data_IF_084500248188
#
_entry.id   IF_084500248188
#
_cell.length_a   1.000
_cell.length_b   1.000
_cell.length_c   1.000
_cell.angle_alpha   90.00
_cell.angle_beta   90.00
_cell.angle_gamma   90.00
#
_symmetry.space_group_name_H-M   'P 1'
#
loop_
_entity.id
_entity.type
_entity.pdbx_description
1 polymer ?
#
# COMPACT_ATOMS: atom_id res chain seq x y z
N UNK A 1 34.42 -7.94 5.60
CA UNK A 1 33.92 -7.53 6.54
C UNK A 1 33.94 -6.71 6.91
N UNK A 2 34.48 -5.78 6.80
CA UNK A 2 34.59 -4.48 6.29
C UNK A 2 33.77 -3.41 5.69
N UNK A 3 34.06 -3.92 4.53
CA UNK A 3 32.91 -3.08 3.22
C UNK A 3 31.78 -3.63 3.40
N UNK A 4 30.95 -4.65 4.35
CA UNK A 4 29.78 -4.97 4.73
C UNK A 4 29.16 -4.76 5.82
N UNK A 5 29.96 -4.00 6.69
CA UNK A 5 29.25 -3.57 7.63
C UNK A 5 29.28 -1.56 7.46
N UNK A 6 30.32 -1.23 6.74
CA UNK A 6 30.24 0.23 6.08
C UNK A 6 28.86 0.49 5.54
N UNK A 7 28.40 -0.51 4.50
CA UNK A 7 27.20 -0.91 3.67
C UNK A 7 25.97 -0.82 4.57
N UNK A 8 26.34 -1.79 5.30
CA UNK A 8 25.00 -1.62 5.86
C UNK A 8 24.75 -0.76 7.15
N UNK A 9 25.77 0.45 7.22
CA UNK A 9 25.84 0.90 8.36
C UNK A 9 25.13 2.71 7.55
N UNK A 10 26.05 2.76 6.25
CA UNK A 10 25.33 3.90 5.63
C UNK A 10 24.06 3.41 4.69
N UNK A 11 23.59 2.43 4.76
CA UNK A 11 22.30 2.04 4.31
C UNK A 11 20.97 2.59 5.61
N UNK A 12 21.39 2.18 7.02
CA UNK A 12 20.69 2.50 7.38
C UNK A 12 20.16 4.32 7.61
N UNK A 13 21.97 4.95 7.50
CA UNK A 13 22.03 6.24 8.25
C UNK A 13 20.98 7.38 7.10
N UNK A 14 21.04 6.93 5.69
CA UNK A 14 20.42 6.76 4.59
C UNK A 14 18.52 6.74 4.63
N UNK A 15 18.58 5.77 5.16
CA UNK A 15 16.52 5.65 5.80
C UNK A 15 16.41 6.07 7.20
N UNK A 16 16.98 7.23 7.68
CA UNK A 16 16.35 8.01 9.07
C UNK A 16 14.96 8.75 8.47
N UNK A 17 14.02 8.14 8.74
CA UNK A 17 12.57 9.11 8.45
C UNK A 17 12.12 9.49 9.26
N UNK A 18 12.49 10.55 10.06
CA UNK A 18 12.33 12.01 10.91
C UNK A 18 10.65 12.28 10.69
N UNK A 19 10.04 12.28 11.39
CA UNK A 19 8.36 12.85 11.31
C UNK A 19 8.03 13.90 10.56
N UNK A 20 9.37 15.27 10.69
CA UNK A 20 9.27 16.15 9.48
C UNK A 20 9.65 15.78 8.40
N UNK A 21 10.55 14.70 7.53
CA UNK A 21 11.01 14.66 6.59
C UNK A 21 9.92 13.49 6.27
N UNK A 22 9.09 12.65 6.94
CA UNK A 22 8.02 11.88 6.28
C UNK A 22 7.03 12.72 5.87
N UNK A 23 6.49 13.56 6.63
CA UNK A 23 5.83 14.91 5.96
C UNK A 23 6.44 15.31 4.75
N UNK A 24 7.54 15.64 4.43
CA UNK A 24 8.27 16.23 3.33
C UNK A 24 8.15 15.44 1.92
N UNK A 25 8.70 14.21 2.68
CA UNK A 25 9.15 13.24 1.55
C UNK A 25 7.49 12.83 0.26
N UNK A 26 6.05 12.48 1.54
CA UNK A 26 4.79 12.01 0.92
C UNK A 26 4.42 13.50 0.22
N UNK A 27 4.41 14.94 1.09
CA UNK A 27 4.23 15.60 0.04
C UNK A 27 4.87 15.94 -1.27
N UNK A 28 6.32 15.73 -1.47
CA UNK A 28 7.05 15.39 -2.52
C UNK A 28 6.53 14.34 -3.79
N UNK A 29 6.04 13.58 -3.12
CA UNK A 29 5.64 12.29 -3.87
C UNK A 29 4.24 12.89 -4.42
N UNK A 30 3.78 12.92 -3.86
CA UNK A 30 2.03 13.13 -3.70
C UNK A 30 1.38 14.63 -4.46
N UNK A 31 2.38 15.89 -3.93
CA UNK A 31 2.71 16.94 -5.06
C UNK A 31 2.06 16.90 -6.22
N UNK A 32 2.67 15.87 -6.99
CA UNK A 32 2.30 15.93 -8.60
C UNK A 32 0.43 16.00 -8.72
N UNK A 33 0.18 17.05 -9.50
CA UNK A 33 -1.44 17.46 -9.67
C UNK A 33 -2.54 15.79 -9.54
N UNK A 34 -3.37 15.74 -8.64
CA UNK A 34 -4.60 15.51 -8.70
C UNK A 34 -4.61 14.71 -10.28
N UNK A 35 -5.11 15.62 -11.21
CA UNK A 35 -4.59 15.46 -12.34
C UNK A 35 -4.20 15.02 -13.23
N UNK A 36 -3.10 14.44 -12.54
CA UNK A 36 -1.89 13.81 -13.54
C UNK A 36 -2.92 11.91 -12.91
N UNK A 37 -2.67 12.07 -11.53
CA UNK A 37 -3.09 10.55 -11.84
C UNK A 37 -4.45 10.49 -12.26
N UNK A 38 -5.65 11.27 -12.76
CA UNK A 38 -6.78 11.05 -13.74
C UNK A 38 -6.38 10.72 -14.43
N UNK A 39 -5.52 10.64 -15.17
CA UNK A 39 -5.20 10.58 -16.66
C UNK A 39 -4.51 9.14 -16.84
N UNK A 40 -3.94 8.35 -15.52
CA UNK A 40 -3.15 6.99 -15.82
C UNK A 40 -3.86 6.07 -14.64
N UNK A 41 -4.42 6.45 -13.44
CA UNK A 41 -4.81 5.98 -12.44
C UNK A 41 -6.69 5.13 -12.88
N UNK A 42 -6.84 4.29 -12.19
CA UNK A 42 -8.54 3.61 -12.37
C UNK A 42 -9.13 4.88 -11.77
N UNK A 43 -10.59 5.02 -11.91
CA UNK A 43 -11.62 5.56 -11.38
C UNK A 43 -11.40 5.63 -9.98
N UNK A 44 -10.97 4.48 -8.84
CA UNK A 44 -10.69 4.82 -7.83
C UNK A 44 -9.35 5.18 -7.23
N UNK A 45 -8.88 5.67 -8.10
CA UNK A 45 -7.03 6.37 -7.79
C UNK A 45 -6.32 5.25 -6.98
N UNK A 46 -6.08 3.79 -7.52
CA UNK A 46 -5.24 3.12 -6.87
C UNK A 46 -4.52 2.67 -7.15
N UNK A 47 -3.46 4.38 -6.55
CA UNK A 47 -1.97 3.64 -6.62
C UNK A 47 -0.93 2.70 -5.97
N UNK A 48 -1.29 1.46 -6.30
CA UNK A 48 -0.82 0.11 -5.69
C UNK A 48 -1.18 -0.58 -6.78
N UNK A 49 -0.23 -1.78 -6.56
CA UNK A 49 -0.59 -3.14 -7.80
C UNK A 49 -1.52 -3.08 -7.19
N UNK A 50 -1.81 -3.97 -8.20
CA UNK A 50 -3.34 -4.31 -9.04
C UNK A 50 -3.70 -6.09 -8.23
N UNK A 51 -4.84 -6.81 -8.27
CA UNK A 51 -4.87 -7.90 -8.69
C UNK A 51 -5.41 -8.49 -10.07
N UNK A 52 -4.80 -9.14 -10.55
CA UNK A 52 -5.43 -9.95 -11.83
C UNK A 52 -5.56 -11.13 -12.07
N UNK A 53 -6.95 -11.20 -12.51
CA UNK A 53 -7.60 -13.12 -12.22
C UNK A 53 -7.13 -13.53 -13.34
N UNK A 54 -6.58 -13.09 -14.56
CA UNK A 54 -5.74 -14.11 -15.75
C UNK A 54 -6.99 -13.85 -16.74
N UNK A 55 -8.27 -13.70 -16.36
CA UNK A 55 -9.20 -13.12 -17.59
C UNK A 55 -9.70 -12.21 -18.09
N UNK A 56 -9.99 -11.10 -17.13
CA UNK A 56 -10.22 -9.65 -17.22
C UNK A 56 -8.66 -8.77 -17.11
N UNK A 57 -8.46 -7.77 -18.36
CA UNK A 57 -7.59 -7.27 -18.64
C UNK A 57 -7.63 -5.97 -18.72
N UNK A 58 -8.99 -5.33 -17.50
CA UNK A 58 -9.25 -4.16 -17.36
C UNK A 58 -8.73 -3.50 -16.19
N UNK A 59 -8.14 -2.49 -16.17
CA UNK A 59 -7.29 -2.12 -14.67
C UNK A 59 -8.17 -1.79 -13.78
N UNK A 60 -9.18 -1.05 -14.00
CA UNK A 60 -10.38 -0.61 -13.51
C UNK A 60 -10.99 -2.24 -12.15
N UNK A 61 -11.32 -3.24 -13.23
CA UNK A 61 -11.40 -4.64 -12.37
C UNK A 61 -10.28 -4.78 -11.51
N UNK A 62 -9.11 -4.59 -12.00
CA UNK A 62 -8.03 -5.31 -11.16
C UNK A 62 -7.92 -4.44 -10.22
N UNK A 63 -7.96 -3.55 -9.90
CA UNK A 63 -8.20 -2.68 -8.63
C UNK A 63 -9.32 -3.19 -8.14
N UNK A 64 -10.49 -3.25 -8.32
CA UNK A 64 -11.42 -3.62 -7.72
C UNK A 64 -11.78 -5.15 -7.06
N UNK A 65 -10.69 -6.17 -7.94
CA UNK A 65 -10.56 -7.53 -7.08
C UNK A 65 -9.20 -7.31 -6.16
N UNK A 66 -8.27 -6.07 -6.46
CA UNK A 66 -7.55 -6.13 -5.39
C UNK A 66 -7.75 -6.00 -3.88
N UNK A 67 -8.95 -4.94 -3.92
CA UNK A 67 -9.90 -4.54 -2.87
C UNK A 67 -10.63 -5.49 -2.13
N UNK A 68 -11.29 -6.66 -3.22
CA UNK A 68 -11.73 -8.09 -2.66
C UNK A 68 -11.22 -8.94 -2.05
N UNK A 69 -9.76 -9.28 -2.81
CA UNK A 69 -8.87 -9.82 -2.00
C UNK A 69 -8.46 -9.88 -0.95
N UNK A 70 -8.20 -8.63 -0.94
CA UNK A 70 -7.49 -7.46 0.82
C UNK A 70 -8.41 -7.79 1.83
N UNK A 71 -9.74 -7.64 1.15
CA UNK A 71 -11.16 -7.94 2.04
C UNK A 71 -11.44 -9.20 2.67
N UNK A 72 -10.67 -10.23 1.88
CA UNK A 72 -11.32 -11.47 2.01
C UNK A 72 -9.97 -12.13 3.04
N UNK A 73 -8.73 -11.84 2.64
CA UNK A 73 -7.77 -11.72 3.74
C UNK A 73 -7.94 -11.42 5.56
N UNK A 74 -8.60 -10.30 5.38
CA UNK A 74 -9.13 -9.53 6.10
C UNK A 74 -10.13 -10.19 7.67
N UNK A 75 -10.67 -11.16 6.76
CA UNK A 75 -11.67 -12.09 7.58
C UNK A 75 -12.89 -10.98 8.55
N UNK A 76 -13.49 -10.35 7.76
CA UNK A 76 -14.04 -9.14 7.93
C UNK A 76 -15.57 -9.21 8.36
N UNK A 77 -16.10 -8.93 9.22
CA UNK A 77 -17.33 -8.82 9.57
C UNK A 77 -18.16 -7.38 9.72
N UNK A 78 -19.75 -7.31 9.70
CA UNK A 78 -20.21 -6.28 9.81
C UNK A 78 -19.76 -5.58 11.62
N UNK A 79 -19.72 -4.45 11.30
CA UNK A 79 -19.45 -3.51 12.73
C UNK A 79 -18.36 -3.92 13.22
N UNK A 80 -17.28 -4.65 12.36
CA UNK A 80 -15.95 -4.72 13.10
C UNK A 80 -15.34 -2.89 12.95
N UNK A 81 -13.75 -2.31 13.46
CA UNK A 81 -13.33 -1.20 13.28
C UNK A 81 -11.98 -1.51 12.67
N UNK A 82 -11.73 -1.30 11.71
CA UNK A 82 -10.73 -1.23 10.80
C UNK A 82 -10.10 0.28 10.87
N UNK A 83 -8.69 0.42 10.89
CA UNK A 83 -7.55 0.85 10.67
C UNK A 83 -6.88 0.93 9.34
N UNK A 84 -6.97 1.76 8.09
CA UNK A 84 -6.53 1.45 6.92
C UNK A 84 -4.91 2.75 7.21
N UNK A 85 -3.80 2.43 7.33
CA UNK A 85 -2.58 3.15 7.59
C UNK A 85 -2.03 3.67 5.76
N UNK A 86 -2.19 4.36 5.72
CA UNK A 86 -1.50 5.47 4.48
C UNK A 86 -2.79 5.01 3.63
N UNK A 87 -4.24 5.46 3.69
CA UNK A 87 -5.66 5.21 3.16
C UNK A 87 -5.59 6.38 2.30
N UNK A 88 -4.23 6.77 1.31
CA UNK A 88 -4.38 7.44 0.00
C UNK A 88 -5.92 8.56 -0.51
N UNK A 89 -6.08 8.63 -1.17
CA UNK A 89 -7.52 9.10 -1.54
C UNK A 89 -8.89 8.35 -1.22
N UNK A 90 -8.98 7.46 -0.32
CA UNK A 90 -9.89 6.97 0.63
C UNK A 90 -10.55 5.30 -0.44
N UNK A 91 -10.12 5.14 -1.63
CA UNK A 91 -11.02 4.17 -1.82
C UNK A 91 -11.00 2.19 -1.52
N UNK A 92 -10.44 2.44 -0.38
CA UNK A 92 -10.06 0.99 0.06
C UNK A 92 -10.89 1.34 1.26
N UNK A 93 -10.65 2.16 2.06
CA UNK A 93 -11.38 2.38 3.05
C UNK A 93 -13.20 2.39 2.71
N UNK A 94 -13.79 3.16 1.65
CA UNK A 94 -14.72 3.40 1.19
C UNK A 94 -15.56 1.88 0.73
N UNK A 95 -14.56 1.45 0.03
CA UNK A 95 -14.71 0.00 -0.46
C UNK A 95 -14.90 -1.09 1.29
N UNK A 96 -14.32 -1.23 1.81
CA UNK A 96 -14.87 -1.93 2.98
C UNK A 96 -15.68 -1.41 3.95
N UNK A 97 -15.81 -0.44 4.04
CA UNK A 97 -17.43 -0.04 4.36
C UNK A 97 -18.71 -0.67 3.91
N UNK A 98 -18.58 -0.35 2.59
CA UNK A 98 -19.64 -0.58 1.36
C UNK A 98 -19.87 -1.75 0.93
N UNK A 99 -19.04 -3.07 0.97
CA UNK A 99 -19.26 -4.39 0.73
C UNK A 99 -18.94 -5.42 1.96
N UNK A 100 -18.64 -4.67 3.56
CA UNK A 100 -18.36 -5.36 4.51
C UNK A 100 -19.01 -5.22 5.49
N UNK A 101 -19.82 -3.94 5.61
CA UNK A 101 -20.16 -3.28 6.45
C UNK A 101 -19.59 -3.20 7.91
N UNK A 102 -18.20 -2.46 7.94
CA UNK A 102 -17.54 -2.05 8.82
C UNK A 102 -16.86 -0.53 9.03
N UNK A 103 -16.85 -0.01 10.24
CA UNK A 103 -16.40 1.26 10.29
C UNK A 103 -14.89 1.46 10.18
N UNK A 104 -14.44 1.96 9.29
CA UNK A 104 -13.57 2.18 9.18
C UNK A 104 -12.77 3.99 9.31
N UNK A 105 -11.29 4.16 9.98
CA UNK A 105 -10.52 5.11 10.65
C UNK A 105 -9.43 5.22 8.98
N UNK A 106 -9.49 5.82 7.94
CA UNK A 106 -8.11 6.00 7.28
C UNK A 106 -7.60 6.90 7.73
N UNK A 107 -5.92 6.55 7.53
CA UNK A 107 -5.37 8.15 8.13
C UNK A 107 -3.63 8.48 6.89
N UNK A 108 -3.85 9.22 6.99
CA UNK A 108 -2.51 9.75 5.74
C UNK A 108 -1.91 11.32 6.40
N UNK A 109 -0.91 11.61 5.90
CA UNK A 109 -0.02 12.63 6.23
C UNK A 109 -0.02 13.44 5.14
N UNK A 110 -0.52 13.16 4.26
CA UNK A 110 -1.17 14.14 2.50
C UNK A 110 -1.68 14.96 2.84
N UNK A 111 -2.29 15.79 2.80
CA UNK A 111 -3.29 17.09 2.90
C UNK A 111 -4.13 17.23 1.92
N UNK A 112 -3.95 16.81 0.48
CA UNK A 112 -4.45 16.62 -0.98
C UNK A 112 -5.08 15.73 -0.90
N UNK A 113 -4.57 14.51 -0.26
CA UNK A 113 -5.44 13.32 -0.54
C UNK A 113 -6.30 13.10 0.72
N UNK A 114 -6.58 13.64 2.18
CA UNK A 114 -7.56 13.66 3.33
C UNK A 114 -8.06 14.74 2.74
N UNK A 115 -8.28 15.78 1.81
CA UNK A 115 -9.10 16.46 1.40
C UNK A 115 -9.89 15.52 0.71
N UNK A 116 -9.61 14.69 -0.21
CA UNK A 116 -10.55 14.10 -1.19
C UNK A 116 -10.89 12.81 -0.70
N UNK A 117 -10.44 11.96 -0.01
CA UNK A 117 -10.93 11.31 0.78
C UNK A 117 -12.09 11.87 1.64
N UNK A 118 -12.28 12.54 2.82
CA UNK A 118 -13.21 13.16 3.00
C UNK A 118 -14.19 13.55 1.90
N UNK A 119 -14.28 14.31 1.18
CA UNK A 119 -15.51 14.61 0.12
C UNK A 119 -15.80 13.41 -0.54
N UNK A 120 -14.96 12.83 -0.98
CA UNK A 120 -15.77 11.04 -1.29
C UNK A 120 -16.32 10.27 -0.21
N UNK A 121 -16.05 10.41 0.87
CA UNK A 121 -16.80 9.98 2.25
C UNK A 121 -18.42 10.52 2.64
N UNK A 122 -18.23 12.25 2.42
CA UNK A 122 -19.65 12.40 2.12
C UNK A 122 -20.26 12.71 1.18
N UNK A 123 -20.30 12.65 -0.56
CA UNK A 123 -20.17 11.94 -1.44
C UNK A 123 -21.44 11.07 -1.44
N UNK A 124 -20.99 10.01 -1.19
CA UNK A 124 -21.21 8.26 -0.45
C UNK A 124 -22.04 8.39 0.47
N UNK A 125 -22.16 9.71 1.67
CA UNK A 125 -23.23 9.15 2.72
C UNK A 125 -22.68 8.63 3.58
N UNK A 126 -21.70 8.07 3.59
CA UNK A 126 -20.70 7.38 4.64
C UNK A 126 -19.99 7.79 5.87
N UNK A 127 -19.79 9.35 5.83
CA UNK A 127 -19.00 9.68 6.35
C UNK A 127 -18.98 9.72 8.30
N UNK A 128 -19.64 9.41 8.62
CA UNK A 128 -20.54 8.58 10.03
C UNK A 128 -19.69 7.25 10.00
N UNK A 129 -19.43 6.45 9.40
CA UNK A 129 -18.69 5.06 9.32
C UNK A 129 -17.38 5.14 8.63
N UNK A 130 -17.03 6.05 8.06
CA UNK A 130 -15.31 6.34 7.02
C UNK A 130 -14.89 7.37 7.46
N UNK A 131 -14.24 7.48 8.27
CA UNK A 131 -13.65 8.76 8.74
C UNK A 131 -12.07 8.81 8.05
N UNK A 132 -11.19 9.63 7.97
CA UNK A 132 -10.16 10.18 7.57
C UNK A 132 -9.31 11.16 8.21
N UNK A 133 -8.31 11.16 8.98
CA UNK A 133 -7.69 11.80 9.18
C UNK A 133 -6.04 11.96 8.94
N UNK A 134 -5.34 13.36 9.21
CA UNK A 134 -4.29 13.86 8.83
C UNK A 134 -3.25 13.80 10.33
N UNK A 135 -2.67 12.42 10.34
CA UNK A 135 -1.83 11.64 11.81
C UNK A 135 -1.37 10.85 11.41
N UNK A 136 0.05 10.84 11.85
CA UNK A 136 0.97 9.77 11.70
C UNK A 136 0.37 8.11 12.58
N UNK A 137 0.77 7.33 11.82
CA UNK A 137 0.54 6.20 12.40
C UNK A 137 0.93 6.02 14.01
N UNK A 138 2.38 5.91 13.93
CA UNK A 138 2.86 6.42 15.54
C UNK A 138 1.95 7.02 17.02
N UNK A 139 1.10 8.25 16.21
CA UNK A 139 0.44 8.55 17.03
C UNK A 139 -1.24 8.43 17.18
N UNK A 140 -1.72 7.40 16.32
CA UNK A 140 -2.69 7.05 16.78
C UNK A 140 -3.22 6.18 17.31
N UNK A 141 -4.41 6.49 18.35
CA UNK A 141 -5.00 5.41 19.30
C UNK A 141 -6.46 4.74 19.29
N UNK A 142 -6.23 4.09 20.24
CA UNK A 142 -7.55 3.12 20.05
C UNK A 142 -7.17 2.10 19.71
N UNK A 143 -8.52 1.36 19.23
CA UNK A 143 -8.57 -0.26 18.84
C UNK A 143 -9.07 -0.56 17.80
N UNK A 144 -9.13 -1.69 17.30
CA UNK A 144 -9.19 -1.56 15.73
C UNK A 144 -8.93 -3.49 16.01
N UNK A 145 -10.48 -3.98 14.99
CA UNK A 145 -10.17 -5.47 14.61
C UNK A 145 -8.89 -5.67 13.84
N UNK A 146 -9.30 -4.99 13.09
CA UNK A 146 -8.70 -5.15 11.57
C UNK A 146 -7.53 -3.82 11.65
N UNK A 147 -6.68 -4.26 10.68
CA UNK A 147 -5.26 -3.06 10.21
C UNK A 147 -5.25 -3.37 8.74
N UNK A 148 -4.72 -2.47 7.32
CA UNK A 148 -5.00 -2.92 6.47
C UNK A 148 -3.96 -1.46 6.28
N UNK A 149 -2.47 -1.66 5.44
CA UNK A 149 -1.80 -0.94 4.89
C UNK A 149 -1.03 -1.54 3.59
N UNK A 150 -1.95 -0.31 2.50
CA UNK A 150 -1.21 -0.87 1.39
C UNK A 150 0.19 0.39 0.90
N UNK A 151 1.24 -0.62 0.34
CA UNK A 151 2.01 0.71 -0.71
C UNK A 151 2.49 1.71 0.18
N UNK A 152 2.47 1.63 1.84
CA UNK A 152 2.93 2.87 2.69
C UNK A 152 4.19 2.14 3.10
N UNK A 153 4.42 1.07 3.72
CA UNK A 153 5.38 0.24 4.30
C UNK A 153 6.80 0.77 3.81
N UNK A 154 7.06 0.99 2.36
CA UNK A 154 8.28 1.92 1.72
C UNK A 154 8.48 2.74 2.17
N UNK A 155 7.87 3.70 2.61
CA UNK A 155 7.67 4.83 3.40
C UNK A 155 8.39 4.75 5.02
N UNK A 156 8.13 4.20 5.30
CA UNK A 156 9.01 3.75 6.95
C UNK A 156 9.91 4.25 7.25
N UNK A 157 11.06 2.94 6.39
CA UNK A 157 12.46 3.49 6.75
C UNK A 157 12.77 2.11 7.63
N UNK A 158 14.22 1.74 7.32
CA UNK A 158 14.67 0.48 7.99
C UNK A 158 14.47 0.74 9.75
N UNK A 159 15.02 1.87 9.55
CA UNK A 159 15.26 1.86 11.47
C UNK A 159 13.74 1.52 12.32
N UNK A 160 13.00 1.94 11.77
CA UNK A 160 11.34 2.12 11.93
C UNK A 160 10.60 1.12 11.48
N UNK A 161 11.20 0.37 11.08
CA UNK A 161 10.07 -1.11 10.92
C UNK A 161 9.38 -1.75 12.21
N UNK A 162 10.45 -2.09 13.22
CA UNK A 162 10.32 -2.72 14.53
C UNK A 162 9.14 -1.54 15.31
N UNK A 163 9.44 -0.51 14.87
CA UNK A 163 8.51 0.59 16.03
C UNK A 163 6.96 0.65 15.21
N UNK A 164 7.15 0.04 13.88
CA UNK A 164 5.83 0.15 12.70
C UNK A 164 5.10 -1.21 13.66
N UNK A 165 5.75 -2.25 13.23
CA UNK A 165 4.93 -3.34 14.00
C UNK A 165 4.41 -3.37 15.51
N UNK A 166 4.97 -2.44 16.25
CA UNK A 166 4.43 -2.64 17.42
C UNK A 166 3.27 -1.67 18.01
N UNK A 167 3.68 -0.47 16.43
CA UNK A 167 2.22 0.33 16.81
C UNK A 167 1.15 -0.53 16.48
N UNK A 168 1.12 -1.08 15.29
CA UNK A 168 0.36 -2.07 14.68
C UNK A 168 -0.32 -3.32 15.79
N UNK A 169 0.75 -3.62 16.42
CA UNK A 169 0.32 -4.48 17.87
C UNK A 169 -0.70 -3.91 18.89
N UNK A 170 -0.25 -2.49 19.43
CA UNK A 170 -1.08 -2.20 20.32
C UNK A 170 -2.15 -1.47 19.78
N UNK A 171 -2.53 -0.99 18.57
CA UNK A 171 -4.06 -0.86 17.93
C UNK A 171 -4.72 -1.85 17.43
N UNK A 172 -4.21 -2.92 17.27
CA UNK A 172 -4.94 -3.87 17.28
C UNK A 172 -5.57 -4.59 18.78
N UNK A 173 -6.98 -5.21 18.19
CA UNK A 173 -7.57 -6.01 19.63
C UNK A 173 -6.85 -7.35 20.22
N UNK A 174 -7.16 -7.79 21.09
CA UNK A 174 -6.76 -9.46 20.94
C UNK A 174 -6.52 -10.01 19.86
N UNK A 175 -7.81 -10.20 19.49
CA UNK A 175 -8.52 -10.93 18.25
C UNK A 175 -8.34 -10.42 17.25
N UNK A 176 -7.19 -9.30 16.83
CA UNK A 176 -6.99 -8.47 16.04
C UNK A 176 -6.44 -9.05 14.82
N UNK A 177 -6.39 -8.98 13.33
CA UNK A 177 -6.00 -9.25 12.20
C UNK A 177 -5.58 -8.17 11.61
N UNK A 178 -4.02 -8.07 10.78
CA UNK A 178 -3.53 -6.87 10.08
C UNK A 178 -3.36 -7.58 8.73
N UNK A 179 -3.44 -7.32 7.78
CA UNK A 179 -2.88 -7.25 6.24
C UNK A 179 -1.65 -5.97 6.05
N UNK A 180 -0.88 -6.65 5.75
CA UNK A 180 0.05 -5.42 4.77
C UNK A 180 0.73 -5.89 3.54
N UNK A 181 0.56 -5.28 2.76
CA UNK A 181 0.56 -4.72 1.17
C UNK A 181 1.70 -4.16 0.79
N UNK A 182 2.74 -5.02 0.51
CA UNK A 182 3.64 -3.79 0.20
C UNK A 182 5.14 -4.06 -1.04
N UNK A 183 5.62 -3.82 -1.50
CA UNK A 183 6.62 -3.97 -2.47
C UNK A 183 7.81 -4.74 -1.71
N UNK A 184 8.30 -5.73 -2.22
CA UNK A 184 9.29 -6.53 -1.58
C UNK A 184 10.17 -6.85 -2.44
N UNK A 185 11.11 -7.69 -2.12
CA UNK A 185 12.66 -7.75 -2.95
C UNK A 185 13.00 -9.27 -3.58
N UNK A 186 13.33 -10.37 -3.77
CA UNK A 186 13.18 -11.80 -3.55
C UNK A 186 14.89 -11.85 -3.13
N UNK A 187 15.65 -11.29 -3.31
CA UNK A 187 16.76 -11.24 -2.79
C UNK A 187 16.97 -10.87 -1.38
N UNK A 188 18.49 -10.78 -1.10
CA UNK A 188 18.57 -10.09 0.34
C UNK A 188 18.18 -8.98 0.55
N UNK A 189 18.43 -7.66 1.55
CA UNK A 189 18.27 -6.72 1.63
C UNK A 189 18.87 -5.69 0.60
N UNK A 190 18.45 -4.20 0.34
CA UNK A 190 19.47 -3.59 -1.29
C UNK A 190 19.27 -2.34 -1.07
N UNK A 191 19.63 -1.84 -1.93
CA UNK A 191 19.02 -0.42 -1.59
C UNK A 191 18.52 0.38 -3.14
N UNK A 192 18.10 1.46 -2.73
CA UNK A 192 17.13 2.27 -3.85
C UNK A 192 17.90 2.99 -4.76
N UNK A 193 17.82 2.92 -5.93
CA UNK A 193 18.94 3.72 -6.78
C UNK A 193 18.52 4.78 -6.75
N UNK A 194 19.54 5.66 -7.79
CA UNK A 194 19.95 6.73 -7.61
C UNK A 194 18.58 7.49 -8.34
N UNK A 195 18.28 6.94 -9.32
CA UNK A 195 16.60 7.63 -10.06
C UNK A 195 15.97 8.19 -9.47
N UNK A 196 15.12 6.32 -9.20
CA UNK A 196 14.19 6.23 -8.42
C UNK A 196 14.42 7.15 -7.03
N UNK A 197 15.53 7.46 -6.33
CA UNK A 197 15.47 8.00 -4.60
C UNK A 197 15.40 9.96 -5.27
N UNK A 198 16.07 9.94 -6.25
CA UNK A 198 15.73 11.58 -6.85
C UNK A 198 14.89 12.47 -6.99
N UNK A 199 14.06 11.46 -7.94
CA UNK A 199 12.87 11.68 -8.81
C UNK A 199 11.52 11.50 -8.70
N UNK A 200 11.55 9.90 -7.65
CA UNK A 200 10.14 9.51 -7.61
C UNK A 200 9.78 9.23 -6.32
N UNK A 201 10.54 8.78 -5.60
CA UNK A 201 10.74 8.45 -4.33
C UNK A 201 11.72 8.54 -3.32
N UNK A 202 11.80 9.93 -2.54
CA UNK A 202 12.68 10.51 -1.62
C UNK A 202 12.30 9.75 -0.59
N UNK A 203 13.34 8.56 -0.15
CA UNK A 203 13.30 8.12 1.35
C UNK A 203 12.92 6.84 1.20
N UNK A 204 12.57 6.36 0.19
CA UNK A 204 11.80 5.33 0.14
C UNK A 204 12.30 3.98 -0.38
N UNK A 205 12.46 2.91 0.63
CA UNK A 205 12.99 1.81 0.62
C UNK A 205 12.24 0.38 0.14
N UNK A 206 12.51 -0.44 -0.78
CA UNK A 206 12.07 -1.94 -0.84
C UNK A 206 13.13 -3.18 -0.09
N UNK A 207 11.88 -3.32 1.03
CA UNK A 207 12.39 -4.46 2.04
C UNK A 207 12.81 -5.99 1.75
N UNK A 208 13.73 -6.67 1.68
CA UNK A 208 13.59 -8.33 1.46
C UNK A 208 12.23 -8.86 2.35
N UNK A 209 12.00 -9.85 2.58
CA UNK A 209 10.59 -10.52 3.13
C UNK A 209 11.41 -10.56 4.27
N UNK A 210 12.78 -11.18 4.43
CA UNK A 210 13.69 -11.43 5.60
C UNK A 210 14.03 -9.93 6.75
N UNK A 211 13.58 -9.29 6.02
CA UNK A 211 13.61 -7.84 7.03
C UNK A 211 12.03 -7.45 7.42
N UNK A 212 11.25 -7.73 6.84
CA UNK A 212 9.94 -7.37 7.37
C UNK A 212 9.72 -8.34 8.66
N UNK A 213 10.08 -10.24 8.30
CA UNK A 213 9.99 -10.89 9.10
C UNK A 213 10.54 -10.29 10.54
N UNK A 214 11.70 -10.33 10.38
CA UNK A 214 12.84 -10.10 11.42
C UNK A 214 12.19 -9.12 12.29
N UNK A 215 11.48 -7.74 11.48
CA UNK A 215 11.28 -6.44 12.54
C UNK A 215 9.60 -7.16 12.92
N UNK A 216 9.30 -7.83 12.50
CA UNK A 216 7.48 -8.25 13.01
C UNK A 216 7.62 -9.20 14.23
N UNK A 217 8.91 -10.06 14.34
CA UNK A 217 8.51 -11.24 15.10
C UNK A 217 8.56 -10.76 16.83
N UNK A 218 9.48 -9.70 17.17
CA UNK A 218 9.70 -9.02 18.34
C UNK A 218 8.37 -8.76 18.98
N UNK A 219 7.52 -8.41 18.15
CA UNK A 219 6.33 -7.89 18.51
C UNK A 219 5.16 -8.86 18.67
N UNK A 220 5.44 -9.73 18.77
CA UNK A 220 4.68 -11.12 18.64
C UNK A 220 3.08 -10.57 18.10
N UNK A 221 3.60 -10.45 16.64
CA UNK A 221 2.56 -10.30 15.72
C UNK A 221 3.03 -11.88 14.88
N UNK A 222 2.29 -12.84 14.95
CA UNK A 222 2.35 -14.07 14.50
C UNK A 222 1.53 -13.85 12.68
N UNK A 223 2.41 -14.12 11.82
CA UNK A 223 2.23 -14.85 10.11
C UNK A 223 1.53 -15.46 10.36
N UNK A 224 0.38 -15.29 10.12
CA UNK A 224 -0.23 -16.59 9.23
C UNK A 224 -0.58 -16.90 7.91
N UNK A 225 -0.30 -16.02 7.08
CA UNK A 225 -0.07 -15.95 5.41
C UNK A 225 0.87 -15.18 4.54
N UNK A 226 1.42 -15.85 3.55
CA UNK A 226 2.69 -14.70 3.07
C UNK A 226 2.07 -14.86 1.25
N UNK A 227 1.74 -14.30 0.63
CA UNK A 227 1.56 -14.12 -1.09
C UNK A 227 2.15 -13.75 -1.16
N UNK A 228 2.75 -14.12 -2.45
CA UNK A 228 3.94 -13.07 -3.03
C UNK A 228 2.63 -13.14 -4.76
N UNK A 229 2.47 -11.95 -4.91
CA UNK A 229 2.10 -10.95 -6.09
C UNK A 229 3.11 -10.65 -7.32
N UNK A 230 3.38 -12.06 -7.86
CA UNK A 230 4.80 -11.94 -8.57
C UNK A 230 4.39 -10.53 -9.75
N UNK A 231 3.65 -11.04 -10.83
CA UNK A 231 3.43 -10.31 -11.89
C UNK A 231 2.85 -9.50 -12.22
N UNK A 232 2.02 -9.37 -11.02
CA UNK A 232 0.59 -8.70 -10.94
C UNK A 232 1.60 -7.25 -11.03
N UNK A 233 2.19 -6.44 -10.61
CA UNK A 233 2.49 -5.25 -10.66
C UNK A 233 3.36 -4.64 -11.78
N UNK A 234 3.75 -5.87 -12.42
CA UNK A 234 4.54 -5.50 -13.75
C UNK A 234 3.30 -5.43 -14.82
N UNK A 235 2.26 -6.03 -14.61
CA UNK A 235 1.12 -5.29 -15.59
C UNK A 235 0.60 -4.24 -14.92
N UNK A 236 0.12 -4.00 -13.97
CA UNK A 236 -0.25 -3.08 -13.22
C UNK A 236 0.28 -1.63 -14.10
N UNK A 237 2.02 -1.77 -13.69
CA UNK A 237 2.78 -0.65 -14.42
C UNK A 237 2.55 -0.36 -16.12
N UNK A 238 2.60 -1.33 -16.94
CA UNK A 238 2.24 -1.57 -17.77
C UNK A 238 1.06 -1.06 -18.57
N UNK A 239 0.17 -0.99 -17.42
CA UNK A 239 -1.62 -0.82 -17.96
C UNK A 239 -1.39 1.32 -17.94
N UNK A 240 -0.44 1.18 -16.50
CA UNK A 240 -0.36 2.86 -16.11
C UNK A 240 0.55 4.08 -17.11
N UNK A 241 1.39 2.69 -17.60
CA UNK A 241 2.56 2.82 -18.75
C UNK A 241 1.71 3.78 -20.35
N UNK A 242 0.79 2.40 -20.60
CA UNK A 242 -0.05 2.16 -21.95
C UNK A 242 -0.61 3.97 -21.49
N UNK A 243 -1.73 3.85 -20.78
CA UNK A 243 -2.44 4.69 -20.47
C UNK A 243 -1.64 6.38 -20.14
N UNK A 244 -0.81 6.28 -19.68
CA UNK A 244 0.47 7.84 -19.61
C UNK A 244 0.53 7.89 -21.40
N UNK A 245 1.11 7.12 -22.10
CA UNK A 245 1.19 7.17 -23.65
C UNK A 245 0.00 7.54 -24.06
N UNK A 246 -1.61 7.24 -23.93
CA UNK A 246 -2.58 7.32 -25.07
C UNK A 246 -2.99 9.22 -24.43
N UNK A 247 -2.62 9.66 -23.29
CA UNK A 247 -2.69 10.69 -22.25
C UNK A 247 -1.63 11.98 -22.90
N UNK A 248 -0.65 11.47 -23.42
CA UNK A 248 0.93 12.28 -23.76
C UNK A 248 0.42 13.54 -23.25
N UNK A 249 -0.35 14.47 -24.53
CA UNK A 249 -0.42 15.73 -25.06
C UNK A 249 -1.60 16.60 -23.55
N UNK A 250 -1.64 15.66 -22.57
CA UNK A 250 -2.17 16.66 -21.67
C UNK A 250 -1.36 16.45 -20.33
N UNK A 251 -0.56 15.09 -20.67
CA UNK A 251 0.42 15.21 -19.49
C UNK A 251 1.78 16.32 -19.69
N UNK A 252 1.98 16.59 -21.29
CA UNK A 252 3.19 17.24 -21.87
C UNK A 252 2.06 19.10 -21.09
N UNK A 253 0.96 19.06 -21.29
CA UNK A 253 0.49 20.26 -21.41
C UNK A 253 0.08 20.18 -19.75
N UNK A 254 0.13 19.69 -18.73
CA UNK A 254 -0.05 19.90 -17.48
C UNK A 254 1.76 20.54 -16.42
N UNK A 255 2.72 19.25 -17.32
CA UNK A 255 3.76 20.11 -16.58
C UNK A 255 4.90 20.37 -17.91
N UNK A 256 5.64 19.18 -18.89
CA UNK A 256 6.32 19.54 -20.08
C UNK A 256 6.94 18.44 -20.72
N UNK A 257 7.25 18.16 -22.00
CA UNK A 257 7.65 16.91 -22.87
C UNK A 257 9.01 16.61 -21.86
N UNK A 258 10.06 16.95 -20.95
CA UNK A 258 10.85 16.45 -19.99
C UNK A 258 10.23 15.30 -19.17
N UNK A 259 8.86 16.09 -18.55
CA UNK A 259 8.33 15.38 -17.23
C UNK A 259 8.12 14.25 -17.63
N UNK A 260 7.37 13.80 -18.75
CA UNK A 260 6.91 13.11 -19.85
C UNK A 260 7.63 12.20 -19.56
N UNK A 261 8.82 12.67 -20.22
CA UNK A 261 9.69 11.39 -20.76
C UNK A 261 10.15 10.56 -19.34
N UNK A 262 10.71 11.20 -18.65
CA UNK A 262 11.05 11.05 -16.80
C UNK A 262 10.16 10.19 -16.22
N UNK A 263 9.00 10.41 -16.40
CA UNK A 263 7.60 9.92 -15.89
C UNK A 263 6.96 8.30 -16.84
N UNK A 264 7.24 8.39 -17.86
CA UNK A 264 7.15 7.38 -19.26
C UNK A 264 8.57 6.15 -18.88
N UNK A 265 9.70 6.96 -18.61
CA UNK A 265 11.19 6.20 -18.11
C UNK A 265 10.33 5.48 -17.07
N UNK A 266 9.98 6.16 -16.14
CA UNK A 266 9.77 5.33 -14.70
C UNK A 266 8.98 4.35 -14.59
N UNK A 267 7.95 4.31 -16.08
CA UNK A 267 6.75 3.00 -15.47
C UNK A 267 7.15 1.93 -16.27
N UNK A 268 8.19 2.36 -17.18
CA UNK A 268 8.67 1.49 -18.44
C UNK A 268 9.89 0.60 -17.28
N UNK A 269 10.33 1.31 -16.37
CA UNK A 269 11.20 0.87 -15.73
C UNK A 269 11.07 -0.11 -14.43
N UNK A 270 9.47 0.71 -14.11
CA UNK A 270 9.04 -0.33 -13.27
C UNK A 270 8.39 -1.53 -13.82
N UNK A 271 7.85 -1.71 -14.52
CA UNK A 271 6.91 -2.85 -15.46
C UNK A 271 8.06 -3.95 -15.43
N UNK A 272 9.51 -3.46 -16.39
CA UNK A 272 10.24 -4.28 -16.52
C UNK A 272 11.30 -5.02 -15.45
N UNK A 273 11.42 -4.00 -14.12
CA UNK A 273 11.80 -4.91 -12.91
C UNK A 273 10.98 -5.90 -12.49
N UNK A 274 9.74 -5.82 -12.12
CA UNK A 274 8.44 -6.49 -12.00
C UNK A 274 8.09 -7.61 -12.43
N UNK A 275 8.01 -7.45 -14.13
CA UNK A 275 8.35 -8.79 -14.89
C UNK A 275 9.53 -8.99 -15.00
N UNK A 276 10.72 -9.24 -15.05
CA UNK A 276 12.20 -9.84 -15.30
C UNK A 276 13.23 -9.43 -14.17
N UNK A 277 12.93 -8.90 -13.34
CA UNK A 277 14.05 -8.26 -12.55
C UNK A 277 13.75 -9.02 -11.14
N UNK A 278 14.23 -8.56 -9.63
CA UNK A 278 13.85 -9.30 -8.49
C UNK A 278 13.16 -8.65 -7.54
N UNK A 279 11.81 -7.73 -7.98
CA UNK A 279 10.79 -6.90 -7.68
C UNK A 279 9.59 -7.78 -7.52
N UNK A 280 8.83 -8.18 -6.32
CA UNK A 280 7.27 -8.33 -6.40
C UNK A 280 6.63 -7.61 -5.29
N UNK A 281 5.48 -8.18 -4.56
CA UNK A 281 4.81 -7.58 -3.86
C UNK A 281 4.38 -8.57 -3.00
N UNK A 282 4.79 -8.58 -1.62
CA UNK A 282 4.08 -9.30 -0.70
C UNK A 282 2.52 -8.80 -0.12
N UNK A 283 1.77 -9.48 0.15
CA UNK A 283 0.92 -9.54 1.26
C UNK A 283 0.95 -10.66 2.52
N UNK A 284 1.15 -9.85 3.28
CA UNK A 284 1.41 -10.50 4.77
C UNK A 284 0.21 -10.34 5.38
N UNK A 285 -0.24 -11.65 5.92
CA UNK A 285 -1.44 -11.67 6.90
C UNK A 285 -0.54 -11.71 8.54
N UNK A 286 -1.35 -11.23 9.41
CA UNK A 286 -0.85 -11.73 10.92
C UNK A 286 -2.26 -11.24 11.93
N UNK A 287 -1.92 -12.23 12.97
CA UNK A 287 -2.64 -12.25 13.84
C UNK A 287 -2.01 -12.12 15.22
N UNK A 288 -3.16 -11.24 16.36
CA UNK A 288 -2.30 -11.31 17.41
C UNK A 288 -2.63 -12.88 18.21
N UNK A 289 -3.72 -13.38 18.09
CA UNK A 289 -4.08 -14.54 18.66
C UNK A 289 -4.10 -15.57 17.39
N UNK A 290 -3.38 -16.88 17.69
CA UNK A 290 -3.61 -18.00 17.32
C UNK A 290 -5.16 -18.65 16.54
N UNK A 291 -6.11 -18.03 17.33
CA UNK A 291 -7.44 -17.96 17.09
C UNK A 291 -8.14 -17.51 16.25
N UNK A 292 -7.50 -16.08 16.16
CA UNK A 292 -8.00 -14.90 15.21
C UNK A 292 -8.74 -15.60 13.91
N UNK A 293 -8.30 -16.47 13.37
CA UNK A 293 -8.69 -16.79 11.99
C UNK A 293 -9.06 -18.38 12.02
N UNK A 294 -9.80 -18.95 10.87
CA UNK A 294 -9.89 -20.38 10.71
C UNK A 294 -8.76 -20.90 10.46
N UNK A 295 -8.67 -22.38 10.83
CA UNK A 295 -7.54 -23.47 10.93
C UNK A 295 -7.41 -23.45 9.66
N UNK A 296 -8.20 -23.21 8.74
CA UNK A 296 -8.09 -23.37 6.80
C UNK A 296 -7.81 -22.34 6.48
N UNK A 297 -7.46 -22.03 4.98
CA UNK A 297 -7.00 -21.08 4.18
C UNK A 297 -8.80 -20.53 3.47
N UNK A 298 -9.73 -21.41 3.50
CA UNK A 298 -10.61 -21.55 2.19
C UNK A 298 -11.59 -20.38 2.54
N UNK A 299 -11.84 -19.96 3.93
CA UNK A 299 -12.74 -18.33 4.19
C UNK A 299 -11.94 -17.14 3.13
N UNK A 300 -10.44 -17.40 2.62
CA UNK A 300 -10.06 -16.32 2.06
C UNK A 300 -10.89 -16.56 0.32
N UNK A 301 -10.81 -17.64 -0.03
CA UNK A 301 -11.54 -18.24 -1.66
C UNK A 301 -13.09 -17.27 -1.42
N UNK A 302 -13.37 -18.02 -0.47
CA UNK A 302 -14.73 -18.15 0.00
C UNK A 302 -15.35 -16.43 -0.10
N UNK A 303 -14.82 -15.76 0.59
CA UNK A 303 -14.81 -14.33 0.96
C UNK A 303 -15.29 -13.37 0.06
N UNK A 304 -13.58 -14.05 -0.87
CA UNK A 304 -13.34 -13.03 -2.10
C UNK A 304 -14.33 -13.58 -3.51
N UNK A 305 -14.48 -14.79 -3.54
CA UNK A 305 -16.13 -14.87 -4.42
C UNK A 305 -16.68 -14.27 -4.06
N UNK A 306 -17.47 -14.07 -3.07
CA UNK A 306 -18.92 -13.55 -2.94
C UNK A 306 -18.48 -11.66 -2.28
N UNK A 307 -17.70 -11.67 -2.13
CA UNK A 307 -17.38 -9.85 -2.72
C UNK A 307 -16.91 -10.19 -4.27
N UNK A 308 -16.52 -10.37 -4.99
CA UNK A 308 -16.61 -10.47 -6.58
C UNK A 308 -17.86 -10.39 -7.18
N UNK A 309 -18.89 -11.15 -6.33
CA UNK A 309 -19.99 -11.61 -7.29
C UNK A 309 -21.05 -10.41 -6.99
N UNK A 310 -20.93 -9.71 -5.40
CA UNK A 310 -22.05 -8.67 -4.85
C UNK A 310 -21.60 -7.40 -5.98
N UNK A 311 -22.43 -6.91 -6.59
CA UNK A 311 -22.53 -5.49 -7.10
C UNK A 311 -22.21 -4.43 -6.56
#
# INVERSE_FOLDING_TARGET
>A
PLRSVIKKTSRRLGQINFRSASKANVAHHYDLSGALYDLFLDKDRQYSCAYWDGVHEDLDKAQEDKKAHIAAKLALKPGMKVLDIGCGWGGMALYLHRKCGVDVTGITLSEEQLAVARQRALDAGVANHVRFELIDYRDMQGQFDRIVSVGMFEHVGIPYFREFFRCCHNLLTPEGVMLLHTIGRMGGPGSTDAFTRKYIFPGGYIPALSEIVQASEPNRLMVTDVESLRLHYGRTCRAWYDRCQANRAAIEALYDARFFRMWSFYLAGAATVFEHGGMLVYQIQYARDRRALPITRDYMAEAEAALRASA
#
